data_IF_130766666944
#
_entry.id   IF_130766666944
#
_cell.length_a   1.000
_cell.length_b   1.000
_cell.length_c   1.000
_cell.angle_alpha   90.00
_cell.angle_beta   90.00
_cell.angle_gamma   90.00
#
_symmetry.space_group_name_H-M   'P 1'
#
loop_
_entity.id
_entity.type
_entity.pdbx_description
1 polymer ?
#
# COMPACT_ATOMS: atom_id res chain seq x y z
N UNK A 1 -15.07 2.80 17.80
CA UNK A 1 -16.19 1.87 17.15
C UNK A 1 -15.47 0.76 16.87
N UNK A 2 -15.92 -0.63 16.10
CA UNK A 2 -15.09 -1.82 15.40
C UNK A 2 -15.10 -1.60 14.67
N UNK A 3 -13.72 -1.94 13.39
CA UNK A 3 -13.66 -1.70 12.65
C UNK A 3 -14.67 -2.46 11.61
N UNK A 4 -14.94 -1.81 10.46
CA UNK A 4 -15.99 -2.33 9.55
C UNK A 4 -15.14 -2.31 8.65
N UNK A 5 -14.82 -3.70 7.64
CA UNK A 5 -14.36 -3.86 6.11
C UNK A 5 -14.62 -3.08 5.05
N UNK A 6 -15.98 -2.89 5.09
CA UNK A 6 -16.81 -2.16 3.92
C UNK A 6 -16.71 -0.45 3.75
N UNK A 7 -15.84 -0.22 4.89
CA UNK A 7 -15.51 1.40 5.03
C UNK A 7 -14.04 1.35 4.84
N UNK A 8 -13.40 0.04 4.80
CA UNK A 8 -11.94 0.49 4.40
C UNK A 8 -11.45 -0.05 2.98
N UNK A 9 -11.37 1.51 2.01
CA UNK A 9 -11.32 1.57 0.84
C UNK A 9 -9.97 2.03 0.40
N UNK A 10 -9.56 0.93 -0.46
CA UNK A 10 -7.93 1.19 -1.16
C UNK A 10 -8.15 2.33 -2.64
N UNK A 11 -7.50 3.48 -2.29
CA UNK A 11 -7.90 4.11 -3.49
C UNK A 11 -7.06 4.30 -4.31
N UNK A 12 -5.56 3.73 -4.53
CA UNK A 12 -4.48 3.96 -5.22
C UNK A 12 -3.19 2.73 -4.39
N UNK A 13 -2.54 1.79 -5.34
CA UNK A 13 -1.47 0.91 -4.89
C UNK A 13 -0.83 1.16 -5.81
N UNK A 14 0.93 0.73 -5.51
CA UNK A 14 1.65 0.18 -6.71
C UNK A 14 2.30 -0.83 -5.88
N UNK A 15 2.91 -2.28 -6.72
CA UNK A 15 3.19 -3.37 -5.93
C UNK A 15 4.70 -3.62 -6.99
N UNK A 16 5.96 -4.14 -6.35
CA UNK A 16 6.65 -4.28 -6.15
C UNK A 16 6.78 -5.51 -6.80
N UNK A 17 7.09 -5.77 -8.01
CA UNK A 17 6.99 -7.37 -8.68
C UNK A 17 7.86 -7.89 -8.25
N UNK A 18 9.29 -7.46 -7.80
CA UNK A 18 10.34 -8.68 -7.22
C UNK A 18 10.02 -8.97 -5.80
N UNK A 19 9.87 -8.16 -4.86
CA UNK A 19 9.61 -8.40 -3.33
C UNK A 19 8.37 -8.74 -3.00
N UNK A 20 7.58 -8.49 -3.81
CA UNK A 20 5.63 -8.61 -3.65
C UNK A 20 5.63 -7.34 -2.89
N UNK A 21 5.60 -6.73 -2.55
CA UNK A 21 5.83 -5.69 -1.41
C UNK A 21 4.85 -4.87 -2.03
N UNK A 22 3.59 -3.91 -1.37
CA UNK A 22 2.26 -3.40 -1.60
C UNK A 22 2.75 -1.98 -0.72
N UNK A 23 3.16 -1.37 -1.85
CA UNK A 23 2.45 0.39 -1.02
C UNK A 23 1.03 0.65 -1.53
N UNK A 24 0.27 1.57 -0.75
CA UNK A 24 -1.35 1.68 -1.14
C UNK A 24 -1.99 2.89 -0.28
N UNK A 25 -2.71 3.83 -0.74
CA UNK A 25 -3.53 4.58 -0.48
C UNK A 25 -4.78 4.17 0.22
N UNK A 26 -4.81 4.26 1.19
CA UNK A 26 -6.09 3.57 1.77
C UNK A 26 -6.89 4.87 2.72
N UNK A 27 -8.51 4.54 2.98
CA UNK A 27 -9.24 5.78 3.33
C UNK A 27 -10.50 4.91 3.83
N UNK A 28 -10.21 5.70 5.42
CA UNK A 28 -11.54 4.71 6.12
C UNK A 28 -12.97 5.64 6.28
N UNK A 29 -13.76 4.96 6.03
CA UNK A 29 -15.04 6.06 5.63
C UNK A 29 -14.54 7.57 5.30
N UNK A 30 -15.19 8.25 5.63
CA UNK A 30 -14.89 9.74 5.00
C UNK A 30 -13.64 10.21 5.69
N UNK A 31 -13.23 9.71 6.22
CA UNK A 31 -11.65 9.79 7.10
C UNK A 31 -10.82 10.48 6.39
N UNK A 32 -9.02 10.88 6.54
CA UNK A 32 -8.02 11.36 6.27
C UNK A 32 -7.88 10.05 5.22
N UNK A 33 -7.34 10.08 3.55
CA UNK A 33 -6.50 9.20 3.00
C UNK A 33 -5.14 8.92 3.76
N UNK A 34 -4.26 7.59 3.98
CA UNK A 34 -3.18 7.86 4.41
C UNK A 34 -2.30 6.81 3.64
N UNK A 35 -1.11 6.61 3.66
CA UNK A 35 -0.29 5.73 3.22
C UNK A 35 0.11 4.42 4.11
N UNK A 36 -0.42 3.08 3.03
CA UNK A 36 -0.19 1.88 3.85
C UNK A 36 0.96 1.42 3.38
N UNK A 37 2.25 0.84 4.00
CA UNK A 37 3.30 0.15 3.93
C UNK A 37 2.77 -1.83 3.94
N UNK A 38 2.58 -2.33 3.25
CA UNK A 38 1.98 -3.57 2.95
C UNK A 38 1.05 -3.70 2.41
N UNK A 39 0.61 -4.88 2.47
CA UNK A 39 0.76 -6.40 2.63
C UNK A 39 1.52 -6.77 1.26
N UNK A 40 2.68 -8.05 1.56
CA UNK A 40 3.41 -8.42 0.57
C UNK A 40 1.96 -9.16 -0.27
N UNK A 41 2.26 -9.38 -1.90
CA UNK A 41 1.53 -10.36 -2.59
C UNK A 41 2.44 -11.05 -3.35
N UNK A 42 2.47 -12.59 -3.25
CA UNK A 42 3.05 -13.44 -3.72
C UNK A 42 2.34 -14.52 -4.77
N UNK A 43 3.16 -14.88 -5.53
CA UNK A 43 2.06 -16.39 -6.50
C UNK A 43 2.45 -17.37 -5.81
N UNK A 44 1.14 -17.72 -5.38
CA UNK A 44 1.67 -19.65 -5.10
C UNK A 44 1.40 -20.46 -5.98
N UNK A 45 2.03 -22.00 -6.04
CA UNK A 45 2.71 -23.04 -6.88
C UNK A 45 0.88 -23.50 -7.61
N UNK A 46 -0.15 -22.91 -7.00
CA UNK A 46 -1.64 -23.37 -7.81
C UNK A 46 -2.27 -21.89 -8.77
N UNK A 47 -1.27 -20.98 -8.67
CA UNK A 47 -0.96 -19.41 -9.60
C UNK A 47 -2.45 -18.61 -9.17
N UNK A 48 -2.43 -19.17 -7.97
CA UNK A 48 -3.55 -17.84 -6.72
C UNK A 48 -2.41 -17.28 -6.21
N UNK A 49 -3.04 -15.79 -5.90
CA UNK A 49 -2.30 -15.02 -5.22
C UNK A 49 -2.77 -15.08 -4.00
N UNK A 50 -1.63 -14.21 -3.04
CA UNK A 50 -1.37 -14.78 -1.61
C UNK A 50 -1.10 -13.39 -1.12
N UNK A 51 -1.58 -12.87 0.42
CA UNK A 51 -0.99 -11.88 1.27
C UNK A 51 -0.39 -12.27 2.41
N UNK A 52 0.49 -11.56 2.50
CA UNK A 52 0.78 -11.69 4.30
C UNK A 52 1.66 -10.58 4.71
N UNK A 53 1.98 -10.43 5.83
CA UNK A 53 2.14 -9.09 6.80
C UNK A 53 3.37 -8.69 5.98
N UNK A 54 4.12 -7.07 5.90
CA UNK A 54 5.01 -6.71 4.83
C UNK A 54 6.26 -7.08 6.07
N UNK A 55 6.06 -7.08 7.37
CA UNK A 55 7.33 -7.24 8.26
C UNK A 55 8.18 -6.21 8.07
N UNK A 56 9.78 -6.48 8.13
CA UNK A 56 10.80 -5.79 8.13
C UNK A 56 10.72 -5.32 6.21
N UNK A 57 11.33 -4.41 5.69
CA UNK A 57 12.32 -4.10 4.57
C UNK A 57 13.66 -4.33 4.27
N UNK A 58 13.61 -5.28 3.25
CA UNK A 58 15.08 -5.07 2.50
C UNK A 58 15.47 -4.17 1.59
N UNK A 59 16.81 -3.88 1.71
CA UNK A 59 17.28 -2.77 1.13
C UNK A 59 17.02 -2.77 -0.62
N UNK A 60 16.26 -3.34 -1.11
CA UNK A 60 15.61 -3.81 -2.57
C UNK A 60 14.31 -2.94 -1.82
N UNK A 61 13.70 -3.24 -1.26
CA UNK A 61 12.26 -2.71 -0.76
C UNK A 61 12.59 -0.91 -0.81
N UNK A 62 13.38 -0.52 -0.08
CA UNK A 62 13.86 0.53 0.43
C UNK A 62 14.15 1.42 -1.06
N UNK A 63 15.07 0.96 -1.80
CA UNK A 63 15.71 1.11 -3.07
C UNK A 63 14.50 1.23 -4.18
N UNK A 64 13.65 0.28 -4.33
CA UNK A 64 11.99 0.34 -5.23
C UNK A 64 10.92 2.05 -4.04
N UNK A 65 10.87 1.43 -3.09
CA UNK A 65 10.12 2.94 -2.43
C UNK A 65 10.90 4.46 -2.72
N UNK A 66 12.01 4.47 -2.60
CA UNK A 66 12.38 5.74 -2.73
C UNK A 66 12.19 6.09 -4.24
N UNK A 67 12.39 5.05 -5.55
CA UNK A 67 11.89 5.18 -6.83
C UNK A 67 10.43 5.75 -7.36
N UNK A 68 9.29 5.46 -6.29
CA UNK A 68 8.14 5.43 -6.20
C UNK A 68 8.11 6.78 -5.73
N UNK A 69 9.01 7.23 -4.73
CA UNK A 69 8.36 8.10 -3.13
C UNK A 69 7.33 9.33 -3.75
N UNK A 70 8.14 9.98 -4.88
CA UNK A 70 7.58 11.27 -5.35
C UNK A 70 6.12 11.43 -5.92
N UNK A 71 5.85 10.29 -6.62
CA UNK A 71 4.72 9.49 -7.46
C UNK A 71 3.54 9.66 -5.93
N UNK A 72 3.92 8.46 -5.07
CA UNK A 72 3.34 8.63 -3.88
C UNK A 72 2.67 9.80 -3.32
N UNK A 73 3.67 10.35 -3.04
CA UNK A 73 3.45 11.83 -2.02
C UNK A 73 2.58 12.87 -2.98
N UNK A 74 2.75 12.94 -4.53
CA UNK A 74 1.81 13.71 -5.04
C UNK A 74 0.56 13.45 -5.17
N UNK A 75 0.04 11.79 -5.44
CA UNK A 75 -1.03 11.04 -5.30
C UNK A 75 -1.58 11.34 -4.21
N UNK A 76 -1.43 10.97 -2.96
CA UNK A 76 -1.77 11.52 -1.81
C UNK A 76 -1.89 12.84 -1.55
N UNK A 77 -0.73 13.98 -1.85
CA UNK A 77 -1.51 15.01 -1.89
C UNK A 77 -2.45 15.55 -2.27
N UNK A 78 -2.55 15.00 -3.57
CA UNK A 78 -4.20 15.16 -4.30
C UNK A 78 -5.50 14.99 -3.24
N UNK A 79 -5.08 13.45 -2.41
CA UNK A 79 -6.54 13.30 -1.93
C UNK A 79 -6.25 13.48 -0.41
N UNK A 80 -5.33 13.69 0.14
CA UNK A 80 -5.58 14.61 1.71
C UNK A 80 -5.22 15.75 1.22
N UNK A 81 -6.36 16.71 1.48
CA UNK A 81 -6.11 18.33 1.55
C UNK A 81 -4.75 18.52 2.57
N UNK A 82 -4.98 20.41 2.31
CA UNK A 82 -4.11 20.37 3.20
C UNK A 82 -4.37 20.60 4.68
N UNK A 83 -3.78 20.41 5.60
CA UNK A 83 -3.91 20.69 7.19
C UNK A 83 -3.69 22.29 7.90
#
# INVERSE_FOLDING_TARGET
MPFDPDMDKMLKQWKNEETGLVISINQYGDGEPKLQIGPRIFMRKDGNESQRKAGRLTIEDIMWFYDIIDEVKDELSKLAGPR
#
